data_IF_513083324955
#
_entry.id   IF_513083324955
#
_cell.length_a   1.000
_cell.length_b   1.000
_cell.length_c   1.000
_cell.angle_alpha   90.00
_cell.angle_beta   90.00
_cell.angle_gamma   90.00
#
_symmetry.space_group_name_H-M   'P 1'
#
loop_
_entity.id
_entity.type
_entity.pdbx_description
1 polymer ?
#
# COMPACT_ATOMS: atom_id res chain seq x y z
N UNK A 1 4.86 -24.39 -2.04
CA UNK A 1 3.76 -24.52 -0.90
C UNK A 1 2.63 -22.99 -1.75
N UNK A 2 1.72 -23.10 -2.08
CA UNK A 2 0.62 -21.38 -2.27
C UNK A 2 0.64 -20.42 -1.07
N UNK A 3 0.90 -19.34 -1.22
CA UNK A 3 0.91 -18.13 -0.13
C UNK A 3 -0.54 -18.43 0.14
N UNK A 4 -0.53 -17.82 1.31
CA UNK A 4 -2.11 -17.31 2.02
C UNK A 4 -2.34 -16.27 1.71
N UNK A 5 -2.81 -15.07 0.65
CA UNK A 5 -3.42 -13.99 0.22
C UNK A 5 -3.57 -13.74 0.95
N UNK A 6 -5.42 -13.95 1.24
CA UNK A 6 -6.86 -13.56 2.16
C UNK A 6 -7.05 -14.26 3.14
N UNK A 7 -7.45 -14.09 4.07
CA UNK A 7 -8.14 -14.74 5.46
C UNK A 7 -9.20 -14.64 5.32
N UNK A 8 -10.05 -13.64 4.51
CA UNK A 8 -11.22 -13.60 4.86
C UNK A 8 -12.07 -12.91 3.20
N UNK A 9 -12.76 -13.54 2.97
CA UNK A 9 -13.42 -13.51 1.50
C UNK A 9 -14.36 -12.46 1.92
N UNK A 10 -15.19 -11.56 0.62
CA UNK A 10 -15.75 -10.57 1.17
C UNK A 10 -16.70 -11.00 -0.30
N UNK A 11 -18.12 -10.19 -0.30
CA UNK A 11 -18.58 -9.74 -1.34
C UNK A 11 -18.39 -8.99 -2.16
N UNK A 12 -17.33 -8.24 -1.87
CA UNK A 12 -17.29 -6.52 -3.12
C UNK A 12 -16.72 -6.41 -2.53
N UNK A 13 -15.43 -5.76 -3.66
CA UNK A 13 -14.19 -4.39 -3.07
C UNK A 13 -14.78 -3.36 -3.93
N UNK A 14 -14.82 -2.13 -3.07
CA UNK A 14 -15.62 -0.69 -3.21
C UNK A 14 -14.12 0.26 -3.06
N UNK A 15 -14.71 1.51 -4.31
CA UNK A 15 -14.22 2.54 -3.79
C UNK A 15 -15.05 3.84 -4.13
N UNK A 16 -14.73 4.71 -2.56
CA UNK A 16 -15.37 5.40 -2.24
C UNK A 16 -16.85 5.25 -2.44
N UNK A 17 -17.50 4.03 -1.43
CA UNK A 17 -18.44 3.26 -1.18
C UNK A 17 -19.33 2.85 -2.26
N UNK A 18 -18.70 2.89 -3.22
CA UNK A 18 -18.71 2.32 -4.38
C UNK A 18 -18.75 1.12 -4.88
N UNK A 19 -19.43 0.17 -5.58
CA UNK A 19 -19.53 -1.22 -6.21
C UNK A 19 -19.26 -0.79 -8.27
N UNK A 20 -19.14 -1.60 -8.59
CA UNK A 20 -18.27 -1.31 -9.70
C UNK A 20 -19.54 -1.56 -10.73
N UNK A 21 -21.01 -1.50 -9.96
CA UNK A 21 -22.41 -1.63 -10.82
C UNK A 21 -22.86 0.01 -10.53
N UNK A 22 -22.38 0.86 -10.10
CA UNK A 22 -22.39 2.37 -9.66
C UNK A 22 -21.13 3.21 -9.49
N UNK A 23 -20.17 2.70 -10.30
CA UNK A 23 -18.82 3.71 -10.41
C UNK A 23 -18.74 5.18 -10.28
N UNK A 24 -18.28 5.53 -9.61
CA UNK A 24 -17.73 6.76 -9.57
C UNK A 24 -17.07 7.59 -10.45
N UNK A 25 -17.75 8.57 -11.32
CA UNK A 25 -17.36 9.51 -12.47
C UNK A 25 -16.73 10.52 -12.02
N UNK A 26 -15.78 10.99 -12.01
CA UNK A 26 -14.68 12.14 -11.47
C UNK A 26 -14.53 13.24 -13.00
N UNK A 27 -15.16 14.04 -13.22
CA UNK A 27 -15.36 14.69 -13.81
C UNK A 27 -14.10 15.64 -14.07
N UNK A 28 -13.18 15.90 -14.78
CA UNK A 28 -11.54 16.33 -14.97
C UNK A 28 -11.28 17.54 -16.30
N UNK A 29 -10.64 17.97 -15.93
CA UNK A 29 -10.58 19.09 -17.45
C UNK A 29 -9.40 18.56 -18.24
N UNK A 30 -9.17 18.47 -19.01
CA UNK A 30 -8.49 18.29 -20.76
C UNK A 30 -7.25 18.38 -20.38
N UNK A 31 -6.14 17.74 -20.22
CA UNK A 31 -5.07 18.03 -19.71
C UNK A 31 -4.40 18.08 -18.32
N UNK A 32 -3.23 18.63 -18.12
CA UNK A 32 -2.82 19.30 -16.71
C UNK A 32 -2.44 17.91 -15.89
N UNK A 33 -2.28 18.35 -14.77
CA UNK A 33 -2.10 17.50 -13.23
C UNK A 33 -3.46 17.05 -12.63
N UNK A 34 -3.57 16.29 -11.84
CA UNK A 34 -4.53 15.70 -10.78
C UNK A 34 -3.54 14.93 -9.72
N UNK A 35 -3.95 15.22 -8.46
CA UNK A 35 -3.53 15.05 -7.39
C UNK A 35 -5.01 13.59 -6.48
N UNK A 36 -4.46 12.32 -6.30
CA UNK A 36 -4.70 11.60 -6.04
C UNK A 36 -4.46 10.98 -4.68
N UNK A 37 -5.15 11.07 -3.58
CA UNK A 37 -4.79 10.22 -2.45
C UNK A 37 -5.31 9.13 -2.32
N UNK A 38 -4.67 7.98 -2.28
CA UNK A 38 -5.28 6.85 -2.23
C UNK A 38 -4.92 6.27 -0.85
N UNK A 39 -6.19 5.60 -0.37
CA UNK A 39 -5.79 5.08 1.10
C UNK A 39 -6.38 3.50 0.52
N UNK A 40 -5.82 2.73 1.30
CA UNK A 40 -6.33 1.19 1.24
C UNK A 40 -6.90 0.82 2.57
N UNK A 41 -8.44 1.63 2.74
CA UNK A 41 -9.32 1.42 4.28
C UNK A 41 -9.68 -0.15 4.16
N UNK A 42 -9.17 -1.15 3.36
CA UNK A 42 -9.99 -2.76 3.86
C UNK A 42 -9.46 -3.32 4.94
N UNK A 43 -10.60 -3.94 5.70
CA UNK A 43 -9.76 -4.75 7.12
C UNK A 43 -9.08 -5.77 7.01
N UNK A 44 -9.09 -6.87 5.61
CA UNK A 44 -8.04 -7.78 5.35
C UNK A 44 -7.70 -7.65 4.11
N UNK A 45 -7.51 -7.25 2.77
CA UNK A 45 -7.53 -6.91 1.69
C UNK A 45 -6.21 -6.41 1.46
N UNK A 46 -5.44 -6.42 0.59
CA UNK A 46 -3.64 -5.86 -0.21
C UNK A 46 -4.64 -5.84 -1.81
N UNK A 47 -4.32 -4.33 -2.46
CA UNK A 47 -4.44 -4.02 -3.53
C UNK A 47 -3.48 -4.04 -4.43
N UNK A 48 -3.71 -3.93 -5.48
CA UNK A 48 -2.58 -3.47 -6.48
C UNK A 48 -3.08 -2.68 -7.51
N UNK A 49 -2.85 -1.26 -7.26
CA UNK A 49 -3.15 0.01 -8.56
C UNK A 49 -3.05 0.47 -9.10
N UNK A 50 -3.76 0.01 -10.43
CA UNK A 50 -3.43 0.57 -12.05
C UNK A 50 -3.97 1.30 -12.85
N UNK A 51 -3.37 2.76 -13.22
CA UNK A 51 -3.78 3.41 -14.19
C UNK A 51 -3.57 3.63 -15.11
N UNK A 52 -3.74 2.72 -16.10
CA UNK A 52 -3.47 2.37 -17.46
C UNK A 52 -2.50 3.15 -17.85
N UNK A 53 -2.95 4.01 -19.23
CA UNK A 53 -2.33 4.75 -19.98
C UNK A 53 -1.85 5.97 -19.20
N UNK A 54 -2.33 6.08 -17.80
CA UNK A 54 -1.70 7.47 -17.28
C UNK A 54 -0.32 7.18 -16.74
N UNK A 55 0.11 7.83 -16.37
CA UNK A 55 1.41 8.29 -15.35
C UNK A 55 1.29 9.08 -14.37
N UNK A 56 1.36 8.28 -13.43
CA UNK A 56 1.47 9.20 -12.24
C UNK A 56 3.17 9.67 -11.56
N UNK A 57 3.38 10.13 -10.33
CA UNK A 57 4.57 10.64 -9.81
C UNK A 57 4.19 10.13 -8.39
N UNK A 58 4.81 9.08 -7.60
CA UNK A 58 4.37 9.09 -6.14
C UNK A 58 5.47 10.35 -5.69
N UNK A 59 4.94 11.20 -4.87
CA UNK A 59 5.49 12.17 -4.18
C UNK A 59 4.80 11.98 -3.28
N UNK A 60 4.82 11.62 -1.84
CA UNK A 60 4.08 11.79 -0.97
C UNK A 60 5.29 11.61 0.27
N UNK A 61 4.64 11.41 1.93
CA UNK A 61 5.73 10.97 2.50
C UNK A 61 7.23 11.06 2.46
N UNK A 62 7.85 12.74 2.20
CA UNK A 62 9.21 13.02 2.22
C UNK A 62 9.71 12.09 0.92
N UNK A 63 9.47 11.02 0.37
CA UNK A 63 10.12 10.52 -0.51
C UNK A 63 10.74 11.14 -2.08
N UNK A 64 11.87 11.15 -2.84
CA UNK A 64 12.50 10.90 -3.93
C UNK A 64 11.40 10.93 -4.69
N UNK A 65 10.73 12.05 -5.92
CA UNK A 65 9.79 11.52 -7.23
C UNK A 65 9.66 10.31 -7.43
N UNK A 66 8.38 9.47 -7.48
CA UNK A 66 8.87 8.46 -8.68
C UNK A 66 7.67 7.85 -9.45
N UNK A 67 8.04 7.81 -10.55
CA UNK A 67 7.09 7.71 -12.07
C UNK A 67 7.12 6.62 -12.17
N UNK A 68 5.19 6.09 -12.37
CA UNK A 68 4.84 4.80 -12.83
C UNK A 68 3.36 4.95 -13.03
N UNK A 69 2.76 3.85 -13.28
CA UNK A 69 1.29 3.64 -13.73
C UNK A 69 0.49 2.49 -12.48
N UNK A 70 1.24 1.51 -12.10
CA UNK A 70 1.07 0.95 -11.56
C UNK A 70 1.84 0.61 -9.99
N UNK A 71 0.96 0.40 -9.26
CA UNK A 71 1.89 0.01 -7.71
C UNK A 71 1.10 -0.42 -6.78
N UNK A 72 1.91 -1.27 -5.57
CA UNK A 72 1.16 -2.33 -4.32
C UNK A 72 -0.07 -0.74 -3.54
N UNK A 73 -0.51 -1.67 -2.51
CA UNK A 73 -0.57 -0.65 -1.34
C UNK A 73 -1.47 -1.99 -0.35
N UNK A 74 -0.57 -1.98 0.55
CA UNK A 74 -1.34 -2.88 1.59
C UNK A 74 -2.46 -1.94 2.65
N UNK A 75 -3.12 -3.08 3.28
CA UNK A 75 -3.89 -2.33 4.28
C UNK A 75 -3.15 -1.10 5.21
N UNK A 76 -4.14 -0.22 5.48
CA UNK A 76 -3.77 1.22 5.66
C UNK A 76 -2.65 2.42 5.48
N UNK A 77 -2.13 1.64 4.03
CA UNK A 77 -1.11 2.20 3.37
C UNK A 77 -2.12 3.33 2.97
N UNK A 78 -0.90 4.47 2.41
CA UNK A 78 -1.48 5.96 1.87
C UNK A 78 -0.51 6.09 1.07
N UNK A 79 -1.05 6.57 -0.22
CA UNK A 79 -0.15 7.20 -1.50
C UNK A 79 -1.03 8.47 -1.66
N UNK A 80 -0.05 9.23 -2.51
CA UNK A 80 -0.12 10.61 -2.09
C UNK A 80 0.23 10.44 -3.96
N UNK A 81 -0.32 10.47 -5.14
CA UNK A 81 0.42 10.65 -6.20
C UNK A 81 -0.34 11.58 -7.04
N UNK A 82 0.41 12.34 -7.46
CA UNK A 82 0.45 13.35 -8.90
C UNK A 82 0.12 12.59 -10.28
N UNK A 83 -1.33 12.48 -11.19
CA UNK A 83 -1.47 12.10 -12.09
C UNK A 83 -1.49 12.85 -13.50
N UNK A 84 -0.58 13.32 -14.31
CA UNK A 84 -0.56 13.59 -15.29
C UNK A 84 -1.83 13.54 -16.49
N UNK A 85 -2.89 13.93 -16.60
CA UNK A 85 -3.81 13.80 -17.75
C UNK A 85 -3.37 14.25 -19.13
N UNK A 86 -3.61 13.16 -20.17
CA UNK A 86 -3.69 13.09 -21.21
C UNK A 86 -4.17 14.64 -21.84
N UNK A 87 -3.53 14.84 -22.95
CA UNK A 87 -3.93 16.54 -23.58
C UNK A 87 -5.49 15.61 -24.83
N UNK A 88 -5.53 14.59 -24.77
CA UNK A 88 -6.71 14.47 -25.40
C UNK A 88 -7.69 14.02 -24.62
N UNK A 89 -9.44 14.51 -24.59
CA UNK A 89 -10.37 13.45 -24.52
C UNK A 89 -10.24 12.32 -23.84
N UNK A 90 -10.61 11.84 -22.86
CA UNK A 90 -10.54 10.28 -22.61
C UNK A 90 -11.53 10.12 -21.03
N UNK A 91 -11.45 8.74 -21.07
CA UNK A 91 -11.87 8.39 -20.05
C UNK A 91 -11.07 7.41 -19.59
N UNK A 92 -10.90 7.29 -17.70
CA UNK A 92 -9.41 6.23 -17.61
C UNK A 92 -9.73 5.93 -16.18
N UNK A 93 -9.72 4.80 -16.32
CA UNK A 93 -10.35 4.07 -14.75
C UNK A 93 -9.14 4.04 -14.06
N UNK A 94 -8.91 4.23 -12.51
CA UNK A 94 -7.91 3.76 -11.87
C UNK A 94 -8.51 2.94 -11.20
N UNK A 95 -7.96 1.61 -11.66
CA UNK A 95 -8.14 0.47 -10.81
C UNK A 95 -7.25 0.24 -9.51
N UNK A 96 -8.18 -0.61 -8.68
CA UNK A 96 -7.87 -1.45 -7.29
C UNK A 96 -7.94 -3.27 -7.75
N UNK A 97 -7.32 -3.43 -8.28
CA UNK A 97 -7.28 -5.40 -8.29
C UNK A 97 -6.48 -6.07 -7.11
N UNK A 98 -7.67 -6.63 -6.31
CA UNK A 98 -7.63 -7.63 -5.41
C UNK A 98 -5.94 -8.48 -5.06
N UNK A 99 -5.13 -8.75 -3.87
CA UNK A 99 -4.16 -9.51 -4.13
C UNK A 99 -4.96 -10.70 -4.14
N UNK A 100 -4.64 -11.95 -5.18
CA UNK A 100 -4.98 -13.16 -5.09
C UNK A 100 -6.18 -13.67 -5.21
N UNK A 101 -6.77 -12.92 -6.05
CA UNK A 101 -8.48 -12.73 -6.17
C UNK A 101 -8.71 -12.37 -7.51
N UNK A 102 -9.22 -12.17 -7.68
CA UNK A 102 -10.69 -11.60 -9.34
C UNK A 102 -11.15 -10.45 -8.84
N UNK A 103 -11.36 -10.40 -8.08
CA UNK A 103 -12.52 -9.01 -7.44
C UNK A 103 -11.60 -7.63 -7.65
N UNK A 104 -12.25 -6.76 -8.29
CA UNK A 104 -11.41 -5.31 -8.26
C UNK A 104 -12.60 -4.06 -7.93
N UNK A 105 -12.38 -2.68 -7.65
CA UNK A 105 -12.60 -1.82 -7.73
C UNK A 105 -12.32 -0.78 -8.39
N UNK A 106 -12.91 0.17 -8.95
CA UNK A 106 -12.74 1.41 -9.80
C UNK A 106 -12.99 2.80 -9.25
N UNK A 107 -12.57 3.77 -9.82
CA UNK A 107 -12.75 5.16 -10.13
C UNK A 107 -12.44 5.20 -11.34
N UNK A 108 -13.37 6.29 -12.16
CA UNK A 108 -13.11 6.92 -13.30
C UNK A 108 -12.70 8.51 -13.63
N UNK A 109 -11.72 8.70 -13.90
CA UNK A 109 -11.36 9.47 -14.51
C UNK A 109 -11.76 9.96 -15.83
N UNK A 110 -12.94 11.21 -16.18
CA UNK A 110 -13.14 11.33 -17.21
C UNK A 110 -13.40 12.83 -17.62
N UNK A 111 -12.64 13.46 -18.90
CA UNK A 111 -12.37 14.70 -19.51
C UNK A 111 -14.03 15.04 -19.12
N UNK A 112 -14.40 16.40 -19.21
CA UNK A 112 -15.82 16.70 -18.62
C UNK A 112 -16.24 16.94 -20.36
N UNK A 113 -17.35 16.20 -20.67
CA UNK A 113 -18.07 16.25 -22.17
C UNK A 113 -17.96 14.76 -22.36
N UNK A 114 -17.25 13.95 -21.90
CA UNK A 114 -17.42 12.43 -22.33
C UNK A 114 -18.93 11.74 -21.74
N UNK A 115 -19.14 11.56 -22.66
CA UNK A 115 -20.49 11.08 -22.45
C UNK A 115 -20.36 9.38 -21.77
N UNK A 116 -19.74 8.28 -23.22
CA UNK A 116 -19.53 7.70 -22.81
C UNK A 116 -18.27 6.94 -22.28
N UNK A 117 -18.19 6.59 -20.87
CA UNK A 117 -17.57 6.19 -20.39
C UNK A 117 -17.25 4.61 -19.90
N UNK A 118 -16.65 3.34 -20.49
CA UNK A 118 -16.43 2.46 -20.72
C UNK A 118 -17.08 1.51 -19.36
N UNK A 119 -17.68 0.38 -19.27
CA UNK A 119 -18.11 -0.36 -18.43
C UNK A 119 -17.11 -1.65 -18.13
N UNK A 120 -15.90 -0.92 -17.34
CA UNK A 120 -15.36 -2.97 -16.70
C UNK A 120 -15.92 -3.75 -15.87
N UNK A 121 -15.40 -5.00 -16.39
CA UNK A 121 -15.78 -6.43 -15.71
C UNK A 121 -15.44 -6.69 -14.29
N UNK A 122 -16.28 -6.83 -13.37
CA UNK A 122 -16.23 -6.94 -11.98
C UNK A 122 -15.25 -7.56 -11.33
N UNK A 123 -14.62 -8.64 -12.55
CA UNK A 123 -13.62 -9.40 -11.92
C UNK A 123 -12.50 -9.41 -13.30
N UNK A 124 -11.15 -9.36 -12.89
CA UNK A 124 -9.95 -9.10 -13.28
C UNK A 124 -9.88 -10.28 -14.19
N UNK A 125 -9.15 -9.95 -15.35
CA UNK A 125 -9.08 -11.24 -16.48
C UNK A 125 -7.62 -11.54 -15.79
N UNK A 126 -6.93 -11.21 -15.64
CA UNK A 126 -5.95 -11.75 -14.83
C UNK A 126 -5.83 -11.45 -13.07
N UNK A 127 -5.76 -12.23 -12.11
CA UNK A 127 -5.86 -12.12 -11.11
C UNK A 127 -4.63 -11.55 -10.80
N UNK A 128 -4.35 -10.52 -9.50
CA UNK A 128 -3.03 -9.91 -9.01
C UNK A 128 -2.36 -10.59 -8.36
N UNK A 129 -1.04 -10.98 -8.48
CA UNK A 129 -0.11 -11.70 -7.97
C UNK A 129 0.18 -11.03 -6.00
N UNK A 130 0.72 -11.87 -5.35
CA UNK A 130 1.36 -11.28 -4.38
C UNK A 130 1.99 -9.87 -4.78
N UNK A 131 1.55 -9.46 -3.70
CA UNK A 131 2.27 -8.17 -3.04
C UNK A 131 3.95 -8.06 -2.46
N UNK A 132 4.69 -7.59 -3.55
CA UNK A 132 5.53 -8.01 -3.46
C UNK A 132 6.73 -6.17 -2.53
N UNK A 133 7.41 -6.18 -2.11
CA UNK A 133 8.68 -5.05 -1.74
C UNK A 133 8.81 -4.07 -2.90
N UNK A 134 8.41 -4.45 -4.39
CA UNK A 134 8.75 -3.49 -5.75
C UNK A 134 8.91 -2.40 -5.38
N UNK A 135 7.80 -1.94 -5.28
CA UNK A 135 7.56 -0.31 -4.75
C UNK A 135 8.64 0.17 -4.07
N UNK A 136 8.47 -0.15 -2.48
CA UNK A 136 9.12 0.07 -1.65
C UNK A 136 11.02 0.34 -1.97
N UNK A 137 11.47 -1.17 -2.36
CA UNK A 137 12.95 -0.82 -2.95
C UNK A 137 12.94 -0.11 -4.04
N UNK A 138 12.61 0.45 -4.67
CA UNK A 138 12.43 1.97 -5.76
C UNK A 138 12.63 3.39 -4.60
N UNK A 139 11.87 3.17 -3.32
CA UNK A 139 11.55 4.56 -3.25
C UNK A 139 13.12 5.09 -2.36
N UNK A 140 13.43 6.29 -2.44
CA UNK A 140 14.35 7.16 -1.28
C UNK A 140 13.79 7.60 -0.51
N UNK A 141 13.85 8.22 0.74
CA UNK A 141 13.59 9.58 1.20
C UNK A 141 14.42 10.81 0.42
N UNK A 142 13.55 12.10 1.22
CA UNK A 142 14.06 13.30 -0.01
C UNK A 142 15.19 13.76 1.10
N UNK A 143 15.05 13.20 2.55
CA UNK A 143 15.89 13.39 3.34
C UNK A 143 16.22 12.89 4.55
N UNK A 144 17.56 12.24 4.72
CA UNK A 144 18.30 11.22 5.37
C UNK A 144 17.43 11.60 6.63
N UNK A 145 17.17 10.77 7.84
CA UNK A 145 17.28 10.78 8.97
C UNK A 145 18.88 11.37 9.65
N UNK A 146 19.12 11.95 10.16
CA UNK A 146 20.34 12.32 10.98
C UNK A 146 20.76 11.16 11.81
N UNK A 147 22.17 11.07 11.51
CA UNK A 147 22.73 9.73 12.15
C UNK A 147 23.00 10.25 13.50
N UNK A 148 22.31 8.88 14.76
CA UNK A 148 22.59 8.63 15.44
C UNK A 148 22.76 7.44 16.03
N UNK A 149 24.06 7.25 16.54
CA UNK A 149 24.64 5.57 16.74
C UNK A 149 23.43 4.91 17.17
N UNK A 150 23.33 3.67 16.88
CA UNK A 150 21.73 3.15 16.68
C UNK A 150 21.68 2.85 18.29
N UNK A 151 20.71 3.02 18.67
CA UNK A 151 20.01 2.93 20.11
C UNK A 151 19.62 1.23 20.43
N UNK A 152 19.52 0.86 21.38
CA UNK A 152 18.38 -0.45 21.50
C UNK A 152 18.14 -1.51 20.12
N UNK A 153 18.67 -2.17 19.89
CA UNK A 153 18.16 -2.78 18.85
C UNK A 153 17.09 -4.43 19.72
N UNK A 154 15.59 -4.02 18.68
CA UNK A 154 14.32 -5.25 19.04
C UNK A 154 14.18 -6.18 17.74
N UNK A 155 14.27 -7.27 18.16
CA UNK A 155 13.64 -8.04 16.88
C UNK A 155 12.29 -8.74 17.28
N UNK A 156 11.93 -8.61 16.22
CA UNK A 156 10.18 -8.82 16.38
C UNK A 156 9.85 -9.88 15.70
N UNK A 157 9.73 -11.13 16.05
CA UNK A 157 9.22 -12.18 14.84
C UNK A 157 7.93 -12.58 14.64
N UNK A 158 7.42 -11.86 13.74
CA UNK A 158 5.88 -12.76 13.22
C UNK A 158 5.38 -14.12 13.11
N UNK A 159 5.21 -14.77 14.02
CA UNK A 159 4.63 -15.76 13.81
C UNK A 159 3.17 -16.37 13.73
N UNK A 160 2.71 -17.35 13.55
CA UNK A 160 1.11 -17.66 13.57
C UNK A 160 0.64 -18.86 12.95
N UNK A 161 -0.37 -19.32 13.03
CA UNK A 161 -1.16 -20.43 11.94
C UNK A 161 -2.37 -19.55 11.34
N UNK A 162 -3.42 -20.50 10.87
CA UNK A 162 -4.39 -20.87 10.70
C UNK A 162 -5.37 -21.55 11.16
N UNK A 163 -4.81 -22.71 11.63
CA UNK A 163 -5.42 -23.58 12.22
C UNK A 163 -4.35 -24.25 13.41
N UNK A 164 -4.50 -24.45 14.59
CA UNK A 164 -5.45 -23.04 15.15
C UNK A 164 -5.37 -21.76 14.68
N UNK A 165 -6.15 -20.75 14.71
CA UNK A 165 -6.30 -19.50 14.43
C UNK A 165 -5.39 -18.93 15.59
N UNK A 166 -4.46 -18.48 15.22
CA UNK A 166 -3.52 -17.63 17.06
C UNK A 166 -2.50 -17.35 15.96
N UNK A 167 -2.51 -15.75 15.92
CA UNK A 167 -0.76 -15.04 15.43
C UNK A 167 -0.48 -13.68 16.78
N UNK A 168 0.78 -13.88 16.15
CA UNK A 168 1.84 -12.90 17.51
C UNK A 168 2.84 -12.82 17.56
N UNK A 169 3.46 -11.88 18.13
CA UNK A 169 4.99 -11.43 18.09
C UNK A 169 5.89 -12.00 18.92
N UNK A 170 6.77 -12.37 18.16
CA UNK A 170 7.63 -13.47 19.46
C UNK A 170 6.62 -15.19 20.24
N UNK A 171 6.01 -15.19 19.53
CA UNK A 171 4.89 -16.32 19.38
C UNK A 171 4.54 -16.20 20.77
N UNK A 172 4.29 -14.83 21.17
CA UNK A 172 3.01 -14.14 22.19
C UNK A 172 1.97 -13.46 21.39
N UNK A 173 0.99 -13.94 22.30
CA UNK A 173 -0.21 -13.11 21.83
C UNK A 173 -0.90 -12.01 22.60
N UNK A 174 -1.77 -10.82 22.20
CA UNK A 174 -2.02 -9.88 23.05
C UNK A 174 -2.10 -9.91 24.57
N UNK A 175 -2.78 -10.94 24.99
CA UNK A 175 -2.51 -11.21 26.77
C UNK A 175 -1.55 -11.65 27.25
N UNK A 176 -0.19 -12.06 26.83
CA UNK A 176 0.89 -12.27 27.52
C UNK A 176 2.51 -11.36 25.90
N UNK A 177 1.84 -10.68 25.54
CA UNK A 177 2.95 -10.01 24.83
C UNK A 177 4.19 -9.20 25.91
N UNK A 178 5.24 -9.03 24.81
CA UNK A 178 6.48 -8.56 25.43
C UNK A 178 6.20 -6.96 24.89
N UNK A 179 6.39 -6.53 25.58
CA UNK A 179 6.08 -5.03 25.22
C UNK A 179 7.62 -4.21 24.74
N UNK A 180 7.80 -3.76 24.25
CA UNK A 180 9.37 -3.01 23.28
C UNK A 180 9.43 -1.75 24.27
N UNK A 181 9.95 -1.90 25.78
CA UNK A 181 10.37 -0.43 26.14
C UNK A 181 10.98 0.55 25.70
N UNK A 182 10.82 1.86 25.65
CA UNK A 182 11.49 2.70 24.87
C UNK A 182 11.22 4.25 26.04
N UNK A 183 12.80 5.04 25.71
CA UNK A 183 12.19 6.22 26.61
C UNK A 183 12.17 7.24 25.56
N UNK A 184 11.73 8.52 26.03
CA UNK A 184 11.27 9.35 25.46
C UNK A 184 12.54 9.79 24.27
N UNK A 185 12.82 10.31 23.06
CA UNK A 185 13.61 10.50 22.79
C UNK A 185 15.19 9.18 22.50
N UNK A 186 15.13 8.43 22.68
CA UNK A 186 15.84 7.03 22.34
C UNK A 186 15.56 6.86 20.89
N UNK A 187 16.36 6.83 19.80
CA UNK A 187 16.43 6.24 18.72
C UNK A 187 16.32 4.69 18.97
N UNK A 188 15.72 3.82 18.48
CA UNK A 188 15.67 2.14 18.39
C UNK A 188 15.51 1.87 17.00
N UNK A 189 16.59 0.57 16.98
CA UNK A 189 16.35 -0.57 15.34
C UNK A 189 15.03 -1.22 15.67
N UNK A 190 14.31 -1.58 15.26
CA UNK A 190 13.34 -2.66 15.11
C UNK A 190 13.42 -3.43 13.92
N UNK A 191 14.09 -4.69 14.13
CA UNK A 191 14.10 -5.60 13.12
C UNK A 191 12.78 -6.75 13.19
N UNK A 192 11.86 -6.63 12.12
CA UNK A 192 11.07 -7.47 11.66
C UNK A 192 10.74 -8.47 11.09
N UNK A 193 10.78 -9.89 11.30
CA UNK A 193 10.78 -10.92 10.73
C UNK A 193 9.53 -11.95 10.44
N UNK A 194 9.25 -11.37 9.60
CA UNK A 194 7.91 -12.53 9.01
C UNK A 194 8.77 -13.65 8.88
N UNK A 195 8.13 -14.96 9.78
CA UNK A 195 8.31 -16.61 9.74
C UNK A 195 6.84 -17.47 9.07
N UNK A 196 5.75 -16.72 8.75
CA UNK A 196 5.00 -17.11 8.21
C UNK A 196 4.56 -17.22 6.68
N UNK A 197 4.06 -17.56 6.10
CA UNK A 197 3.70 -17.31 4.71
C UNK A 197 2.53 -16.69 4.13
N UNK A 198 2.15 -15.62 5.14
CA UNK A 198 1.17 -13.86 4.76
C UNK A 198 1.97 -12.90 4.82
N UNK A 199 1.54 -11.98 4.40
CA UNK A 199 1.74 -10.63 4.49
C UNK A 199 1.65 -10.28 5.77
N UNK A 200 2.00 -9.66 6.73
CA UNK A 200 1.43 -8.38 7.64
C UNK A 200 1.97 -7.10 7.86
N UNK A 201 1.05 -6.33 6.81
CA UNK A 201 1.13 -4.73 7.48
C UNK A 201 1.28 -3.83 8.44
N UNK A 202 2.66 -3.95 9.50
CA UNK A 202 2.70 -3.08 10.72
C UNK A 202 2.31 -2.59 10.71
N UNK A 203 1.64 -1.42 11.82
CA UNK A 203 1.73 0.18 12.00
C UNK A 203 2.10 0.13 13.19
N UNK A 204 2.97 1.40 13.52
CA UNK A 204 3.27 1.69 15.25
C UNK A 204 2.08 3.03 15.19
N UNK A 205 1.67 2.79 16.55
CA UNK A 205 0.93 4.10 16.96
C UNK A 205 2.27 5.39 17.54
N UNK A 206 1.28 6.36 16.98
CA UNK A 206 2.46 7.41 17.85
C UNK A 206 3.59 7.96 17.22
N UNK A 207 3.88 7.10 16.47
CA UNK A 207 5.45 7.44 15.53
C UNK A 207 5.56 7.29 14.09
N UNK A 208 6.17 7.60 13.83
CA UNK A 208 6.77 7.76 12.08
C UNK A 208 8.39 7.34 11.98
N UNK A 209 8.28 6.27 11.15
CA UNK A 209 9.88 5.30 10.86
C UNK A 209 10.13 5.64 9.69
N UNK A 210 11.66 5.25 9.58
CA UNK A 210 12.16 4.91 7.96
C UNK A 210 12.34 3.69 7.69
N UNK A 211 12.15 2.76 6.65
CA UNK A 211 12.95 1.69 6.55
C UNK A 211 14.09 2.07 6.45
N UNK A 212 14.89 1.08 6.81
CA UNK A 212 16.50 1.15 6.81
C UNK A 212 17.26 -0.22 5.71
N UNK A 213 16.66 -1.15 6.26
CA UNK A 213 16.93 -2.24 4.94
C UNK A 213 15.23 -2.81 5.00
N UNK A 214 15.47 -4.07 3.98
CA UNK A 214 14.48 -4.69 3.83
C UNK A 214 15.47 -6.13 2.90
N UNK A 215 15.16 -7.53 3.63
CA UNK A 215 15.74 -8.61 2.95
C UNK A 215 17.61 -8.80 3.35
N UNK A 216 18.09 -7.89 4.36
CA UNK A 216 19.32 -7.26 4.19
C UNK A 216 19.97 -6.61 4.25
N UNK A 217 19.33 -6.37 3.06
CA UNK A 217 20.13 -5.21 1.96
C UNK A 217 19.28 -3.50 2.51
N UNK A 218 20.83 -3.04 2.93
CA UNK A 218 20.81 -1.89 3.51
C UNK A 218 19.93 -0.24 2.45
N UNK A 219 19.44 0.45 2.56
CA UNK A 219 19.00 1.49 1.84
C UNK A 219 19.83 2.88 2.41
N UNK A 220 20.82 3.57 1.23
CA UNK A 220 21.52 4.38 1.85
C UNK A 220 20.71 6.19 2.17
N UNK A 221 19.59 5.91 2.46
CA UNK A 221 19.12 6.99 2.49
C UNK A 221 17.48 6.14 3.49
N UNK A 222 17.23 5.23 3.54
CA UNK A 222 16.23 4.82 4.04
C UNK A 222 14.47 5.14 2.88
N UNK A 223 13.33 5.29 3.42
CA UNK A 223 12.58 5.70 2.78
C UNK A 223 11.48 5.21 4.00
N UNK A 224 9.83 5.84 3.40
CA UNK A 224 9.04 5.95 4.09
C UNK A 224 8.78 6.91 5.30
N UNK A 225 8.06 7.40 5.90
CA UNK A 225 7.22 7.96 6.92
C UNK A 225 5.69 7.64 6.90
N UNK A 226 5.49 6.92 7.67
CA UNK A 226 4.02 6.42 8.18
C UNK A 226 3.41 7.80 9.17
N UNK A 227 2.79 8.81 8.55
CA UNK A 227 1.82 9.67 9.97
C UNK A 227 0.81 9.38 9.98
N UNK A 228 0.03 8.71 10.77
CA UNK A 228 -1.41 9.15 11.38
C UNK A 228 -2.14 9.89 11.34
#
# INVERSE_FOLDING_TARGET
MKMDQNDIEFDACLANDRALDDLEIIRVAQGGKIRLCIVNGATSTNFHFDLGSLQCTIDGNLVKPLTGHRFGLAMAQRIDTVVDLLKNAGAWPILAMQEGAGQQADIILATVGVKNVGKLANMADTMAGPLTFDLEMQLSALTALEFRPDGTHSALRLKGSMAPNSWGINGKGWNNRDAVKIRKGQRILITFQNTTMMAHPLHLHGHAFQVVALNSKAFALGFGRLRF
#
